data_IF_254091798985
#
_entry.id   IF_254091798985
#
_cell.length_a   1.000
_cell.length_b   1.000
_cell.length_c   1.000
_cell.angle_alpha   90.00
_cell.angle_beta   90.00
_cell.angle_gamma   90.00
#
_symmetry.space_group_name_H-M   'P 1'
#
loop_
_entity.id
_entity.type
_entity.pdbx_description
1 polymer ?
#
# COMPACT_ATOMS: atom_id res chain seq x y z
N UNK A 1 -2.98 -19.91 -13.41
CA UNK A 1 -1.76 -19.29 -14.35
C UNK A 1 -1.49 -18.33 -14.44
N UNK A 2 -0.48 -17.47 -14.85
CA UNK A 2 -0.36 -16.30 -15.46
C UNK A 2 -0.20 -16.09 -16.88
N UNK A 3 -1.36 -15.41 -17.21
CA UNK A 3 -2.14 -15.19 -18.46
C UNK A 3 -1.14 -14.19 -19.83
N UNK A 4 -0.88 -14.28 -20.72
CA UNK A 4 -0.44 -13.48 -21.12
C UNK A 4 -0.62 -11.59 -21.55
N UNK A 5 -1.91 -11.43 -21.16
CA UNK A 5 -2.03 -10.20 -20.66
C UNK A 5 -1.49 -9.86 -19.73
N UNK A 6 -1.12 -10.21 -18.63
CA UNK A 6 -0.78 -9.94 -17.48
C UNK A 6 0.86 -10.25 -17.58
N UNK A 7 0.93 -10.83 -18.45
CA UNK A 7 2.73 -10.92 -18.53
C UNK A 7 2.99 -9.67 -19.71
N UNK A 8 2.45 -9.44 -20.80
CA UNK A 8 2.44 -8.04 -21.46
C UNK A 8 2.22 -7.22 -20.74
N UNK A 9 1.82 -7.31 -19.85
CA UNK A 9 0.63 -5.10 -18.97
C UNK A 9 2.42 -5.34 -18.02
N UNK A 10 2.71 -6.31 -17.30
CA UNK A 10 4.18 -6.36 -16.59
C UNK A 10 5.11 -5.94 -17.17
N UNK A 11 5.62 -6.11 -18.40
CA UNK A 11 6.75 -5.89 -18.99
C UNK A 11 6.10 -4.69 -19.57
N UNK A 12 5.12 -4.61 -20.59
CA UNK A 12 4.84 -2.79 -21.03
C UNK A 12 5.43 -1.92 -20.27
N UNK A 13 4.50 -1.65 -18.84
CA UNK A 13 4.99 -0.85 -17.67
C UNK A 13 6.61 -1.19 -17.20
N UNK A 14 6.96 -2.21 -17.32
CA UNK A 14 8.74 -2.24 -16.27
C UNK A 14 8.99 -1.41 -17.95
N UNK A 15 8.94 -1.72 -19.00
CA UNK A 15 9.60 -0.96 -19.86
C UNK A 15 9.43 0.80 -19.78
N UNK A 16 8.27 1.17 -19.96
CA UNK A 16 8.00 2.33 -19.69
C UNK A 16 8.86 2.95 -18.57
N UNK A 17 8.77 1.95 -17.14
CA UNK A 17 10.27 2.89 -16.33
C UNK A 17 11.58 2.89 -17.12
N UNK A 18 12.06 2.01 -17.87
CA UNK A 18 12.78 2.66 -18.56
C UNK A 18 13.64 3.43 -19.39
N UNK A 19 11.61 3.60 -20.32
CA UNK A 19 11.86 4.98 -21.01
C UNK A 19 12.08 6.16 -20.04
N UNK A 20 11.20 6.26 -18.92
CA UNK A 20 10.94 7.27 -18.76
C UNK A 20 11.99 7.86 -17.23
N UNK A 21 12.41 6.82 -16.97
CA UNK A 21 13.80 7.44 -15.97
C UNK A 21 15.65 6.95 -16.68
N UNK A 22 15.77 8.18 -16.81
CA UNK A 22 17.16 7.89 -17.26
C UNK A 22 18.18 7.55 -16.90
N UNK A 23 19.09 6.92 -17.02
CA UNK A 23 20.13 6.13 -16.87
C UNK A 23 19.91 4.60 -16.31
N UNK A 24 17.96 4.58 -15.60
CA UNK A 24 17.82 2.72 -15.80
C UNK A 24 18.32 2.09 -16.35
N UNK A 25 18.88 0.97 -15.54
CA UNK A 25 19.25 -0.17 -16.23
C UNK A 25 18.66 -1.56 -15.18
N UNK A 26 18.30 -2.12 -16.77
CA UNK A 26 17.09 -3.48 -15.81
C UNK A 26 18.41 -4.19 -15.23
N UNK A 27 18.05 -4.74 -14.31
CA UNK A 27 18.59 -5.87 -13.08
C UNK A 27 18.25 -6.89 -13.23
N UNK A 28 18.83 -8.49 -13.71
CA UNK A 28 18.15 -9.64 -14.06
C UNK A 28 17.57 -9.93 -12.59
N UNK A 29 18.09 -9.85 -11.33
CA UNK A 29 17.48 -10.24 -10.29
C UNK A 29 16.23 -9.40 -9.69
N UNK A 30 16.01 -8.00 -10.82
CA UNK A 30 15.03 -7.63 -10.44
C UNK A 30 13.38 -8.26 -11.28
N UNK A 31 14.04 -8.32 -12.14
CA UNK A 31 12.84 -8.85 -13.08
C UNK A 31 13.02 -10.59 -12.77
N UNK A 32 13.54 -11.18 -12.27
CA UNK A 32 13.29 -12.43 -11.43
C UNK A 32 12.70 -12.63 -10.52
N UNK A 33 12.54 -11.41 -9.49
CA UNK A 33 12.02 -10.88 -8.16
C UNK A 33 10.40 -10.62 -8.99
N UNK A 34 10.10 -9.68 -10.12
CA UNK A 34 9.06 -9.18 -10.71
C UNK A 34 8.35 -10.26 -11.07
N UNK A 35 8.93 -11.58 -11.32
CA UNK A 35 8.30 -12.85 -12.10
C UNK A 35 7.74 -13.87 -11.02
N UNK A 36 8.83 -13.91 -9.78
CA UNK A 36 8.14 -14.67 -8.66
C UNK A 36 6.85 -13.92 -7.82
N UNK A 37 6.90 -12.84 -7.79
CA UNK A 37 5.95 -12.28 -7.15
C UNK A 37 4.24 -12.22 -8.06
N UNK A 38 4.68 -12.17 -9.67
CA UNK A 38 3.43 -12.47 -10.58
C UNK A 38 3.02 -13.59 -10.70
N UNK A 39 4.34 -14.94 -10.03
CA UNK A 39 3.77 -16.30 -10.16
C UNK A 39 2.90 -16.61 -8.90
N UNK A 40 3.34 -16.09 -7.92
CA UNK A 40 3.03 -16.04 -6.74
C UNK A 40 1.51 -15.81 -6.84
N UNK A 41 1.21 -14.69 -6.82
CA UNK A 41 -0.58 -13.68 -7.26
C UNK A 41 -0.80 -14.92 -8.60
N UNK A 42 -0.66 -15.15 -9.11
CA UNK A 42 -1.08 -16.03 -9.77
C UNK A 42 -2.05 -17.54 -9.82
N UNK A 43 -1.44 -18.23 -8.09
CA UNK A 43 -1.84 -18.88 -8.15
C UNK A 43 -2.85 -18.64 -6.73
N UNK A 44 -2.90 -17.36 -6.78
CA UNK A 44 -3.95 -17.41 -5.69
C UNK A 44 -5.73 -17.42 -6.15
N UNK A 45 -6.04 -18.12 -5.35
CA UNK A 45 -7.77 -18.60 -5.63
C UNK A 45 -8.71 -17.45 -5.23
N UNK A 46 -9.45 -17.14 -6.58
CA UNK A 46 -10.51 -15.95 -6.53
C UNK A 46 -12.01 -16.76 -5.27
N UNK A 47 -12.21 -16.00 -4.42
CA UNK A 47 -13.56 -16.67 -3.62
C UNK A 47 -14.83 -16.00 -4.46
N UNK A 48 -15.81 -16.82 -5.21
CA UNK A 48 -16.69 -16.47 -5.73
C UNK A 48 -17.85 -16.40 -4.68
N UNK A 49 -18.58 -15.16 -5.32
CA UNK A 49 -19.22 -14.71 -3.87
C UNK A 49 -20.35 -15.44 -3.82
N UNK A 50 -20.48 -16.30 -2.74
CA UNK A 50 -22.00 -17.09 -2.02
C UNK A 50 -21.37 -18.86 -2.51
N UNK A 51 -19.85 -19.11 -3.20
CA UNK A 51 -19.50 -19.79 -2.73
C UNK A 51 -18.66 -21.43 -1.91
N UNK A 52 -18.64 -22.08 -2.23
CA UNK A 52 -17.71 -22.76 -0.94
C UNK A 52 -16.47 -22.28 -1.64
N UNK A 53 -15.55 -22.35 -0.46
CA UNK A 53 -14.16 -21.72 -0.49
C UNK A 53 -13.39 -22.71 -1.72
N UNK A 54 -12.51 -22.43 -2.72
CA UNK A 54 -11.78 -23.12 -3.40
C UNK A 54 -10.75 -24.10 -2.80
N UNK A 55 -11.14 -25.12 -2.82
CA UNK A 55 -10.26 -25.82 -2.49
C UNK A 55 -8.74 -25.48 -3.00
N UNK A 56 -7.62 -25.29 -2.20
CA UNK A 56 -6.10 -24.63 -2.06
C UNK A 56 -5.51 -25.80 -3.05
N UNK A 57 -5.31 -25.72 -4.60
CA UNK A 57 -4.44 -26.47 -5.46
C UNK A 57 -3.15 -25.57 -5.58
N UNK A 58 -1.85 -26.15 -4.85
CA UNK A 58 -0.94 -25.39 -4.21
C UNK A 58 -0.73 -24.03 -3.48
N UNK A 59 0.32 -24.25 -2.83
CA UNK A 59 1.21 -23.21 -2.34
C UNK A 59 1.33 -21.56 -2.81
N UNK A 60 0.23 -20.42 -2.49
CA UNK A 60 0.66 -19.28 -3.07
C UNK A 60 1.40 -18.33 -2.73
N UNK A 61 2.55 -18.58 -1.32
CA UNK A 61 3.70 -17.89 -0.95
C UNK A 61 4.75 -18.58 -1.61
N UNK A 62 5.21 -16.99 -1.70
CA UNK A 62 6.71 -16.95 -2.29
C UNK A 62 7.69 -16.18 -1.29
N UNK A 63 8.63 -16.96 -0.97
CA UNK A 63 9.63 -16.28 0.18
C UNK A 63 11.00 -15.68 -1.07
N UNK A 64 11.22 -14.34 -0.91
CA UNK A 64 12.02 -13.74 -1.84
C UNK A 64 13.19 -12.85 -1.38
N UNK A 65 13.93 -13.22 -0.80
CA UNK A 65 15.51 -12.62 -0.56
C UNK A 65 16.06 -11.47 -1.50
N UNK A 66 16.52 -10.20 -1.21
CA UNK A 66 17.01 -9.96 -2.20
C UNK A 66 18.00 -8.65 -1.73
N UNK A 67 19.23 -8.56 -2.03
CA UNK A 67 20.26 -7.42 -1.55
C UNK A 67 19.94 -6.13 -1.74
N UNK A 68 20.22 -5.00 -0.99
CA UNK A 68 19.97 -3.55 -0.56
C UNK A 68 20.10 -2.51 -2.18
N UNK A 69 19.36 -2.05 -2.32
CA UNK A 69 19.60 -1.33 -3.71
C UNK A 69 19.15 -2.16 -4.88
N UNK A 70 18.70 -3.19 -4.80
CA UNK A 70 18.15 -4.39 -6.34
C UNK A 70 16.58 -3.67 -6.55
N UNK A 71 16.37 -2.62 -5.92
CA UNK A 71 15.14 -2.63 -6.03
C UNK A 71 13.92 -2.82 -5.96
N UNK A 72 14.08 -3.75 -5.06
CA UNK A 72 12.56 -4.30 -4.22
C UNK A 72 11.13 -4.23 -4.46
N UNK A 73 10.97 -2.55 -3.91
CA UNK A 73 9.88 -2.17 -3.75
C UNK A 73 9.32 -1.96 -4.84
N UNK A 74 10.09 -1.69 -6.14
CA UNK A 74 9.52 -1.37 -7.71
C UNK A 74 9.45 -2.66 -8.08
N UNK A 75 9.71 -3.92 -7.78
CA UNK A 75 9.20 -5.31 -8.23
C UNK A 75 8.08 -5.59 -8.00
N UNK A 76 7.89 -5.67 -6.51
CA UNK A 76 6.23 -6.11 -6.13
C UNK A 76 5.45 -5.29 -6.42
N UNK A 77 5.87 -4.07 -6.07
CA UNK A 77 4.61 -2.98 -6.40
C UNK A 77 4.27 -2.83 -7.46
N UNK A 78 4.66 -3.08 -8.74
CA UNK A 78 5.01 -2.90 -10.20
C UNK A 78 4.04 -4.53 -10.54
N UNK A 79 4.53 -5.62 -10.08
CA UNK A 79 3.87 -7.28 -10.24
C UNK A 79 2.74 -7.03 -9.42
N UNK A 80 2.85 -6.79 -8.21
CA UNK A 80 1.50 -7.06 -7.65
C UNK A 80 0.20 -6.12 -7.85
N UNK A 81 0.55 -4.75 -8.29
CA UNK A 81 -0.26 -3.43 -8.70
C UNK A 81 -1.29 -3.95 -10.38
N UNK A 82 0.04 -4.77 -10.89
CA UNK A 82 -0.47 -4.86 -12.34
C UNK A 82 -1.34 -6.12 -11.78
N UNK A 83 -1.44 -6.94 -11.17
CA UNK A 83 -1.85 -8.51 -10.82
C UNK A 83 -3.40 -8.37 -9.94
N UNK A 84 -2.95 -6.93 -9.40
CA UNK A 84 -4.56 -6.53 -8.39
C UNK A 84 -5.21 -5.98 -9.81
N UNK A 85 -5.00 -5.00 -10.76
CA UNK A 85 -5.59 -4.30 -11.41
C UNK A 85 -6.55 -5.01 -12.20
N UNK A 86 -5.35 -6.19 -12.67
CA UNK A 86 -6.24 -7.41 -14.00
C UNK A 86 -7.35 -8.01 -13.16
N UNK A 87 -7.21 -8.47 -12.32
CA UNK A 87 -8.02 -9.15 -11.32
C UNK A 87 -9.06 -8.93 -10.86
N UNK A 88 -9.48 -7.27 -10.70
CA UNK A 88 -10.24 -6.46 -9.92
C UNK A 88 -10.30 -6.65 -8.84
N UNK A 89 -8.74 -6.87 -7.71
CA UNK A 89 -8.65 -6.95 -6.38
C UNK A 89 -7.87 -5.92 -5.90
N UNK A 90 -7.63 -5.64 -4.35
CA UNK A 90 -6.89 -5.16 -3.61
C UNK A 90 -5.63 -5.84 -3.77
N UNK A 91 -4.27 -5.02 -3.38
CA UNK A 91 -3.28 -5.67 -3.04
C UNK A 91 -2.73 -4.93 -1.72
N UNK A 92 -2.76 -5.94 -0.74
CA UNK A 92 -2.10 -5.31 0.33
C UNK A 92 -0.73 -5.73 0.73
N UNK A 93 -0.38 -4.32 0.94
CA UNK A 93 1.40 -3.84 1.21
C UNK A 93 1.68 -4.13 2.56
N UNK A 94 2.30 -4.85 3.58
CA UNK A 94 2.44 -5.15 4.69
C UNK A 94 3.94 -4.58 5.45
N UNK A 95 4.30 -3.26 6.03
CA UNK A 95 5.68 -3.05 6.05
C UNK A 95 5.94 -3.17 7.86
N UNK A 96 7.00 -3.10 8.12
CA UNK A 96 7.48 -3.92 9.53
C UNK A 96 7.47 -1.98 9.93
N UNK A 97 7.67 -0.85 9.46
CA UNK A 97 8.21 0.15 10.00
C UNK A 97 7.51 1.31 9.67
N UNK A 98 7.15 2.37 10.16
CA UNK A 98 5.98 3.25 10.17
C UNK A 98 7.00 4.70 9.07
N UNK A 99 8.14 4.34 8.75
CA UNK A 99 8.78 5.05 8.26
C UNK A 99 8.70 4.55 6.39
N UNK A 100 8.65 2.90 6.80
CA UNK A 100 8.76 2.69 5.62
C UNK A 100 7.67 2.17 4.67
N UNK A 101 6.29 2.64 5.46
CA UNK A 101 5.22 2.78 5.19
C UNK A 101 4.79 4.30 4.50
N UNK A 102 5.18 5.04 5.10
CA UNK A 102 5.25 6.97 4.76
C UNK A 102 6.21 6.59 3.22
N UNK A 103 7.69 5.93 3.56
CA UNK A 103 8.37 5.93 2.47
C UNK A 103 7.56 5.45 0.75
N UNK A 104 6.53 4.35 1.51
CA UNK A 104 5.56 3.65 0.26
C UNK A 104 4.89 4.47 -0.65
N UNK A 105 4.51 5.03 0.12
CA UNK A 105 3.20 5.90 0.05
C UNK A 105 3.43 7.63 -0.78
N UNK A 106 4.48 8.21 -0.38
CA UNK A 106 4.91 9.51 -0.03
C UNK A 106 5.77 9.52 -1.57
N UNK A 107 6.90 8.17 -1.69
CA UNK A 107 7.70 7.74 -2.78
C UNK A 107 7.48 7.19 -3.60
N UNK A 108 7.34 6.05 -3.20
CA UNK A 108 7.89 4.68 -3.96
C UNK A 108 6.53 4.14 -4.95
N UNK A 109 5.29 4.70 -4.45
CA UNK A 109 3.78 4.32 -5.54
C UNK A 109 3.74 5.45 -6.45
N UNK A 110 3.79 7.21 -5.73
CA UNK A 110 3.76 7.97 -6.90
C UNK A 110 5.21 8.16 -8.11
N UNK A 111 6.22 7.36 -7.51
CA UNK A 111 7.37 6.99 -8.30
C UNK A 111 7.12 6.24 -9.84
N UNK A 112 6.34 5.03 -8.86
CA UNK A 112 6.11 3.78 -9.79
C UNK A 112 4.81 4.51 -11.15
N UNK A 113 3.71 4.80 -10.33
CA UNK A 113 2.55 6.05 -11.12
C UNK A 113 3.62 6.41 -12.75
N UNK A 114 4.45 7.43 -11.98
CA UNK A 114 4.24 8.57 -12.89
C UNK A 114 5.46 7.76 -14.09
N UNK A 115 6.40 6.55 -13.62
CA UNK A 115 7.46 6.58 -14.38
C UNK A 115 6.70 4.64 -15.53
N UNK A 116 5.98 4.28 -14.74
CA UNK A 116 5.26 3.11 -15.47
C UNK A 116 4.25 3.46 -16.65
N UNK A 117 3.57 4.50 -15.82
CA UNK A 117 2.31 4.85 -16.49
C UNK A 117 0.90 3.75 -16.06
N UNK A 118 0.67 2.98 -14.78
CA UNK A 118 0.57 2.64 -14.07
C UNK A 118 -0.94 3.04 -13.58
N UNK A 119 -1.71 2.95 -13.21
CA UNK A 119 -2.94 4.23 -13.40
C UNK A 119 -3.30 2.98 -11.33
N UNK A 120 -2.72 3.57 -10.49
CA UNK A 120 -3.42 2.82 -9.48
C UNK A 120 -3.82 3.95 -8.04
N UNK A 121 -4.50 3.86 -7.35
CA UNK A 121 -5.13 4.48 -6.05
C UNK A 121 -4.66 3.70 -4.84
N UNK A 122 -4.14 4.23 -4.24
CA UNK A 122 -3.23 4.01 -2.81
C UNK A 122 -3.78 4.75 -1.71
N UNK A 123 -4.00 3.76 -0.46
CA UNK A 123 -4.27 4.72 0.43
C UNK A 123 -3.33 4.52 2.16
N UNK A 124 -2.67 4.77 3.13
CA UNK A 124 -2.18 4.13 4.14
C UNK A 124 -3.04 3.94 4.80
N UNK A 125 -2.83 2.56 5.53
CA UNK A 125 -3.56 2.27 7.08
C UNK A 125 -2.53 2.01 7.88
N UNK A 126 -2.77 2.59 8.92
CA UNK A 126 -1.87 2.76 10.21
C UNK A 126 -2.59 1.71 11.11
N UNK A 127 -1.43 1.46 11.93
CA UNK A 127 -2.58 0.83 13.47
C UNK A 127 -3.00 1.48 14.43
N UNK A 128 -4.51 1.48 15.03
CA UNK A 128 -5.11 2.02 15.37
C UNK A 128 -4.84 3.10 16.64
N UNK A 129 -4.05 2.78 17.57
CA UNK A 129 -3.28 3.69 18.02
C UNK A 129 -2.41 4.93 17.55
N UNK A 130 -2.41 4.89 16.19
CA UNK A 130 -2.17 6.25 15.16
C UNK A 130 -3.21 7.03 15.06
N UNK A 131 -4.35 6.64 15.26
CA UNK A 131 -5.67 7.58 14.70
C UNK A 131 -5.82 8.20 15.65
N UNK A 132 -6.85 9.73 15.92
CA UNK A 132 -7.36 10.47 16.94
C UNK A 132 -8.61 9.39 16.93
N UNK A 133 -8.90 8.82 17.99
CA UNK A 133 -10.46 8.38 18.67
C UNK A 133 -11.39 9.59 19.02
N UNK A 134 -12.55 10.11 18.19
CA UNK A 134 -13.09 11.14 18.47
C UNK A 134 -13.93 11.12 19.77
N UNK A 135 -14.02 9.87 20.25
CA UNK A 135 -14.60 9.90 21.58
C UNK A 135 -14.14 9.85 22.83
N UNK A 136 -12.84 9.30 22.56
CA UNK A 136 -12.03 9.81 23.57
C UNK A 136 -10.96 11.46 23.47
N UNK A 137 -10.84 11.91 22.43
CA UNK A 137 -10.92 13.48 22.18
C UNK A 137 -12.59 13.99 23.39
N UNK A 138 -13.66 14.00 23.02
CA UNK A 138 -14.60 14.06 23.32
C UNK A 138 -14.98 13.92 24.67
N UNK A 139 -14.57 12.53 25.61
CA UNK A 139 -13.92 12.83 26.94
C UNK A 139 -13.14 14.08 27.58
N UNK A 140 -12.13 13.33 26.81
CA UNK A 140 -11.15 14.67 27.89
C UNK A 140 -11.12 16.29 27.60
N UNK A 141 -12.79 16.65 26.41
CA UNK A 141 -12.81 17.88 26.43
C UNK A 141 -14.08 18.06 27.71
N UNK A 142 -14.47 16.97 27.31
CA UNK A 142 -15.57 17.21 28.89
C UNK A 142 -15.23 17.01 30.17
N UNK A 143 -14.07 16.25 30.55
CA UNK A 143 -13.26 16.52 31.70
C UNK A 143 -12.88 17.65 32.20
N UNK A 144 -12.29 18.50 31.01
CA UNK A 144 -11.58 19.97 31.26
C UNK A 144 -12.71 20.48 31.41
N UNK A 145 -13.99 20.57 31.01
CA UNK A 145 -14.83 21.70 31.00
C UNK A 145 -15.68 21.36 32.83
N UNK A 146 -15.27 19.97 33.32
CA UNK A 146 -15.95 20.50 34.98
C UNK A 146 -14.50 20.31 35.96
N UNK A 147 -13.53 20.36 35.19
CA UNK A 147 -12.35 20.79 36.13
C UNK A 147 -12.34 22.70 36.29
N UNK A 148 -12.68 23.43 34.90
CA UNK A 148 -12.45 24.53 34.85
C UNK A 148 -13.66 24.68 36.09
N UNK A 149 -14.63 24.48 36.12
CA UNK A 149 -15.87 24.59 37.47
C UNK A 149 -14.56 24.59 38.78
N UNK A 150 -14.19 24.40 39.09
CA UNK A 150 -13.42 24.23 40.20
C UNK A 150 -12.15 25.19 40.44
N UNK A 151 -12.12 25.96 39.03
CA UNK A 151 -11.25 27.54 39.09
C UNK A 151 -9.70 27.52 38.66
N UNK A 152 -9.42 26.06 38.35
CA UNK A 152 -8.32 25.47 37.83
C UNK A 152 -8.00 26.06 36.30
N UNK A 153 -7.21 27.43 35.82
CA UNK A 153 -7.28 27.14 34.41
C UNK A 153 -6.43 26.42 34.03
N UNK A 154 -6.72 25.57 32.63
CA UNK A 154 -6.78 24.75 31.92
C UNK A 154 -5.55 25.40 30.73
N UNK A 155 -4.13 24.87 30.44
CA UNK A 155 -3.52 25.02 29.70
C UNK A 155 -4.27 25.69 28.41
N UNK A 156 -4.74 26.45 27.66
CA UNK A 156 -4.97 26.26 26.46
C UNK A 156 -4.32 26.07 25.11
N UNK A 157 -4.64 24.75 25.03
CA UNK A 157 -4.40 23.88 23.80
C UNK A 157 -4.32 24.43 22.75
N UNK A 158 -3.19 25.48 21.86
CA UNK A 158 -3.80 26.35 20.81
C UNK A 158 -3.68 25.09 19.61
N UNK A 159 -4.99 24.67 19.34
CA UNK A 159 -5.11 23.81 17.94
C UNK A 159 -4.96 24.78 16.57
N UNK A 160 -3.81 25.25 16.04
CA UNK A 160 -3.42 26.27 15.29
C UNK A 160 -3.83 25.70 13.71
N UNK A 161 -3.90 24.20 13.80
CA UNK A 161 -4.90 23.86 12.39
C UNK A 161 -5.81 22.72 12.69
N UNK A 162 -6.92 23.01 11.99
CA UNK A 162 -7.95 22.33 12.14
C UNK A 162 -7.20 21.00 11.72
N UNK A 163 -7.63 19.32 12.45
CA UNK A 163 -6.57 18.22 12.00
C UNK A 163 -7.59 17.69 10.10
N UNK A 164 -6.89 17.30 9.35
CA UNK A 164 -7.35 17.50 8.61
C UNK A 164 -7.99 16.07 8.70
N UNK A 165 -9.38 16.25 8.71
CA UNK A 165 -10.42 14.88 8.47
C UNK A 165 -10.10 14.47 7.48
N UNK A 166 -9.37 12.75 7.50
CA UNK A 166 -9.26 11.91 6.31
C UNK A 166 -11.17 11.80 5.92
N UNK A 167 -11.46 11.85 4.54
CA UNK A 167 -12.62 11.98 3.95
C UNK A 167 -12.52 10.56 4.26
N UNK A 168 -13.46 10.14 4.82
CA UNK A 168 -14.23 8.55 4.15
C UNK A 168 -14.15 7.90 3.43
N UNK A 169 -14.24 8.61 2.59
CA UNK A 169 -14.10 8.35 0.93
C UNK A 169 -13.08 7.96 0.22
N UNK A 170 -11.38 7.84 1.04
CA UNK A 170 -10.36 7.54 0.86
C UNK A 170 -9.66 6.51 1.35
N UNK A 171 -10.86 5.80 2.33
CA UNK A 171 -10.87 4.39 2.60
C UNK A 171 -11.71 3.19 2.07
N UNK A 172 -11.20 3.02 0.51
CA UNK A 172 -11.73 2.03 0.21
C UNK A 172 -10.34 0.91 -0.26
#
# INVERSE_FOLDING_TARGET
MLTDLEKNAIRDHYQNIGKNLPGFRPRASQREMIAAVANAFSRTLTREEGGEPPKREGESIAVIEGPTGVGKSLAYLLAGGIMAQTRGKRLIVSSATVALQEQLVDRDLPFLVEKSGLELTFALAKGRGRYLCPYKLYQLTQSNAQQNLLGFEAPAVLWDSKPKVLDRKSVV
#
